data_IF_142122253359
#
_entry.id   IF_142122253359
#
_cell.length_a   1.000
_cell.length_b   1.000
_cell.length_c   1.000
_cell.angle_alpha   90.00
_cell.angle_beta   90.00
_cell.angle_gamma   90.00
#
_symmetry.space_group_name_H-M   'P 1'
#
loop_
_entity.id
_entity.type
_entity.pdbx_description
1 polymer ?
#
# COMPACT_ATOMS: atom_id res chain seq x y z
N UNK A 1 17.38 -5.77 75.88
CA UNK A 1 17.48 -6.52 74.62
C UNK A 1 16.90 -6.05 73.49
N UNK A 2 16.13 -5.78 73.21
CA UNK A 2 14.72 -5.59 72.45
C UNK A 2 15.00 -3.91 72.16
N UNK A 3 14.93 -2.99 73.44
CA UNK A 3 15.65 -1.51 73.79
C UNK A 3 16.57 -1.01 73.08
N UNK A 4 18.28 -1.35 73.33
CA UNK A 4 19.47 -1.66 72.63
C UNK A 4 19.92 -1.23 70.96
N UNK A 5 18.66 -2.37 70.11
CA UNK A 5 18.60 -2.55 68.82
C UNK A 5 18.39 -1.32 68.57
N UNK A 6 17.00 -0.73 69.17
CA UNK A 6 16.43 0.66 68.49
C UNK A 6 17.14 1.77 68.49
N UNK A 7 17.67 2.06 69.54
CA UNK A 7 18.67 3.26 70.07
C UNK A 7 19.83 3.01 69.24
N UNK A 8 20.74 1.77 68.67
CA UNK A 8 21.34 1.77 67.40
C UNK A 8 20.88 2.17 66.01
N UNK A 9 19.81 1.52 66.21
CA UNK A 9 19.42 1.80 64.57
C UNK A 9 19.02 3.18 64.04
N UNK A 10 18.72 4.19 65.69
CA UNK A 10 18.40 5.24 65.54
C UNK A 10 19.99 6.42 65.79
N UNK A 11 20.79 6.01 66.23
CA UNK A 11 22.03 6.05 66.15
C UNK A 11 22.42 6.36 64.51
N UNK A 12 22.28 4.86 63.59
CA UNK A 12 22.66 5.13 62.96
C UNK A 12 22.19 5.62 61.90
N UNK A 13 21.44 5.72 61.69
CA UNK A 13 19.57 6.79 61.21
C UNK A 13 20.26 8.30 61.20
N UNK A 14 20.95 8.38 61.96
CA UNK A 14 21.08 10.00 62.28
C UNK A 14 22.67 10.69 62.27
N UNK A 15 23.66 9.02 61.90
CA UNK A 15 24.80 9.64 61.91
C UNK A 15 24.71 9.51 60.08
N UNK A 16 23.85 8.78 59.66
CA UNK A 16 23.34 8.75 58.14
C UNK A 16 23.00 10.12 57.75
N UNK A 17 22.27 10.71 58.27
CA UNK A 17 21.84 11.99 57.86
C UNK A 17 23.05 12.86 57.99
N UNK A 18 23.83 13.07 59.38
CA UNK A 18 24.42 13.70 59.79
C UNK A 18 25.45 13.72 58.86
N UNK A 19 26.41 12.71 58.32
CA UNK A 19 27.27 12.50 57.44
C UNK A 19 26.78 12.76 55.86
N UNK A 20 25.70 12.62 55.46
CA UNK A 20 24.66 12.99 54.09
C UNK A 20 24.67 14.76 54.45
N UNK A 21 24.50 15.41 55.29
CA UNK A 21 24.89 16.59 55.28
C UNK A 21 25.76 17.54 55.49
N UNK A 22 26.69 16.58 56.13
CA UNK A 22 28.56 17.22 55.99
C UNK A 22 28.97 17.09 54.45
N UNK A 23 28.63 15.77 54.11
CA UNK A 23 28.98 15.75 52.29
C UNK A 23 28.42 16.54 51.60
N UNK A 24 26.88 17.21 52.01
CA UNK A 24 26.21 18.45 51.02
C UNK A 24 27.18 19.45 50.79
N UNK A 25 27.30 20.12 52.29
CA UNK A 25 28.43 21.37 52.38
C UNK A 25 29.67 21.33 51.57
N UNK A 26 30.41 19.81 51.98
CA UNK A 26 31.67 19.78 50.62
C UNK A 26 31.64 19.73 49.58
N UNK A 27 30.54 18.63 49.11
CA UNK A 27 29.84 18.41 47.48
C UNK A 27 29.65 18.91 46.53
N UNK A 28 29.03 20.63 47.11
CA UNK A 28 28.69 21.21 46.47
C UNK A 28 29.96 22.14 45.70
N UNK A 29 31.23 22.25 46.46
CA UNK A 29 32.67 22.93 46.04
C UNK A 29 33.33 21.16 44.79
N UNK A 30 32.99 20.52 45.36
CA UNK A 30 33.56 19.18 44.37
C UNK A 30 32.32 18.68 43.01
N UNK A 31 31.31 19.54 43.50
CA UNK A 31 30.88 18.86 42.25
C UNK A 31 30.57 20.69 40.77
N UNK A 32 30.84 21.70 42.14
CA UNK A 32 31.08 22.74 40.72
C UNK A 32 32.52 22.62 39.77
N UNK A 33 33.70 22.06 41.20
CA UNK A 33 34.80 21.68 40.57
C UNK A 33 35.03 20.32 39.12
N UNK A 34 33.91 19.64 39.26
CA UNK A 34 33.85 18.76 39.12
C UNK A 34 32.88 19.00 37.28
N UNK A 35 31.50 20.10 37.00
CA UNK A 35 31.48 20.80 36.57
C UNK A 35 31.71 21.46 35.55
N UNK A 36 32.83 22.54 36.08
CA UNK A 36 34.07 22.92 35.25
C UNK A 36 34.73 22.13 34.99
N UNK A 37 35.47 21.00 35.26
CA UNK A 37 36.15 20.61 34.22
C UNK A 37 35.60 19.74 33.33
N UNK A 38 33.96 19.61 33.58
CA UNK A 38 33.11 18.61 32.52
C UNK A 38 33.00 19.70 31.88
N UNK A 39 32.97 21.18 31.65
CA UNK A 39 32.95 22.47 30.39
C UNK A 39 34.31 22.44 30.01
N UNK A 40 35.48 22.24 30.89
CA UNK A 40 36.44 22.47 30.31
C UNK A 40 36.65 21.08 29.30
N UNK A 41 36.76 19.51 29.86
CA UNK A 41 36.57 18.28 28.96
C UNK A 41 35.84 18.13 27.74
N UNK A 42 34.54 19.12 27.50
CA UNK A 42 33.31 19.38 26.58
C UNK A 42 34.10 20.14 25.83
N UNK A 43 34.70 21.42 25.87
CA UNK A 43 35.20 22.07 25.12
C UNK A 43 36.58 21.97 24.07
N UNK A 44 37.57 20.54 25.09
CA UNK A 44 38.53 20.39 24.39
C UNK A 44 37.83 19.12 23.37
N UNK A 45 37.09 18.38 23.98
CA UNK A 45 36.01 17.17 23.01
C UNK A 45 35.55 17.88 21.96
N UNK A 46 34.80 19.09 22.06
CA UNK A 46 34.43 19.34 20.49
C UNK A 46 35.30 20.25 19.69
N UNK A 47 36.62 20.58 20.59
CA UNK A 47 37.50 20.81 19.31
C UNK A 47 37.74 20.04 18.87
N UNK A 48 38.35 18.97 19.60
CA UNK A 48 38.82 17.39 18.89
C UNK A 48 37.64 17.04 17.79
N UNK A 49 36.20 16.91 18.24
CA UNK A 49 35.45 16.50 17.40
C UNK A 49 35.64 17.55 16.32
N UNK A 50 35.35 19.26 16.30
CA UNK A 50 35.65 19.48 15.38
C UNK A 50 36.71 19.58 14.29
N UNK A 51 37.47 19.41 14.72
CA UNK A 51 39.40 18.80 13.90
C UNK A 51 38.65 17.18 13.06
N UNK A 52 38.30 16.76 13.78
CA UNK A 52 38.03 15.15 13.21
C UNK A 52 36.78 15.41 12.81
N UNK A 53 36.15 16.29 12.42
CA UNK A 53 34.69 16.11 11.78
C UNK A 53 35.42 16.86 10.44
N UNK A 54 36.43 18.06 11.02
CA UNK A 54 36.80 18.58 9.03
C UNK A 54 37.59 17.46 8.51
N UNK A 55 38.44 16.56 9.25
CA UNK A 55 38.87 15.64 8.34
C UNK A 55 38.35 14.66 8.12
N UNK A 56 37.16 14.13 9.20
CA UNK A 56 35.94 13.27 8.19
C UNK A 56 35.00 14.07 6.77
N UNK A 57 35.31 15.22 6.90
CA UNK A 57 34.08 16.07 6.07
C UNK A 57 35.28 16.05 4.94
N UNK A 58 36.56 16.36 4.55
CA UNK A 58 37.10 15.95 3.71
C UNK A 58 37.35 14.78 2.91
N UNK A 59 37.20 13.78 3.67
CA UNK A 59 37.86 12.80 3.54
C UNK A 59 36.36 12.06 2.22
N UNK A 60 35.06 12.33 3.39
CA UNK A 60 33.66 12.32 2.78
C UNK A 60 33.59 12.99 1.48
N UNK A 61 33.87 14.17 1.38
CA UNK A 61 33.97 14.99 0.19
C UNK A 61 35.10 14.30 -1.36
N UNK A 62 36.16 14.14 -0.49
CA UNK A 62 37.02 13.14 -1.42
C UNK A 62 36.51 12.28 -2.18
N UNK A 63 35.72 10.74 -1.20
CA UNK A 63 35.05 9.63 -1.44
C UNK A 63 33.97 9.78 -2.23
N UNK A 64 32.85 10.77 -1.67
CA UNK A 64 31.70 11.46 -2.74
C UNK A 64 32.22 12.42 -3.95
N UNK A 65 33.10 12.88 -4.55
CA UNK A 65 33.42 12.80 -5.55
C UNK A 65 34.07 11.58 -6.43
N UNK A 66 34.85 10.57 -5.53
CA UNK A 66 34.62 9.60 -6.92
C UNK A 66 33.53 8.68 -7.01
N UNK A 67 32.44 8.88 -6.06
CA UNK A 67 31.18 8.13 -5.74
C UNK A 67 30.04 8.81 -7.47
N UNK A 68 30.15 10.49 -7.53
CA UNK A 68 29.98 11.40 -8.56
C UNK A 68 30.11 10.86 -9.43
N UNK A 69 31.86 10.78 -9.70
CA UNK A 69 32.29 10.64 -11.11
C UNK A 69 32.05 9.27 -11.55
N UNK A 70 32.17 7.87 -10.25
CA UNK A 70 31.83 7.02 -10.96
C UNK A 70 30.09 6.66 -11.69
N UNK A 71 29.19 7.80 -10.77
CA UNK A 71 27.92 7.78 -10.86
C UNK A 71 27.41 8.24 -12.42
N UNK A 72 28.15 9.51 -12.26
CA UNK A 72 28.42 10.47 -14.05
C UNK A 72 28.70 9.27 -15.36
N UNK A 73 29.65 8.83 -15.12
CA UNK A 73 30.26 7.53 -15.90
C UNK A 73 29.48 6.71 -16.06
N UNK A 74 28.68 5.84 -14.61
CA UNK A 74 27.69 4.72 -15.33
C UNK A 74 26.61 5.29 -15.79
N UNK A 75 25.69 6.28 -15.71
CA UNK A 75 25.00 7.22 -15.84
C UNK A 75 25.06 7.46 -17.75
N UNK A 76 26.56 7.94 -18.00
CA UNK A 76 26.36 8.02 -19.18
C UNK A 76 26.78 6.91 -20.32
N UNK A 77 26.89 5.86 -19.10
CA UNK A 77 27.58 4.17 -19.92
C UNK A 77 26.01 3.55 -20.31
N UNK A 78 24.89 3.92 -19.27
CA UNK A 78 23.83 3.01 -18.80
C UNK A 78 23.12 4.32 -20.55
N UNK A 79 22.60 5.45 -20.23
CA UNK A 79 22.25 6.04 -21.06
C UNK A 79 22.60 5.68 -22.73
N UNK A 80 24.16 5.53 -23.18
CA UNK A 80 24.68 5.01 -23.92
C UNK A 80 23.81 3.75 -24.66
N UNK A 81 23.85 2.74 -23.59
CA UNK A 81 23.55 1.56 -24.21
C UNK A 81 22.16 1.36 -24.01
N UNK A 82 21.08 2.31 -23.41
CA UNK A 82 19.72 2.46 -23.63
C UNK A 82 19.21 2.93 -24.75
N UNK A 83 20.34 3.99 -25.39
CA UNK A 83 20.03 4.79 -26.44
C UNK A 83 20.10 3.41 -27.93
N UNK A 84 21.54 3.05 -27.67
CA UNK A 84 22.35 2.04 -28.80
C UNK A 84 21.19 0.51 -28.70
N UNK A 85 20.23 0.15 -27.36
CA UNK A 85 19.35 -0.56 -27.54
C UNK A 85 17.94 -0.30 -27.92
N UNK A 86 17.59 1.49 -27.93
CA UNK A 86 16.55 1.99 -28.74
C UNK A 86 16.61 1.63 -30.01
N UNK A 87 18.14 2.36 -30.60
CA UNK A 87 18.01 2.71 -31.99
C UNK A 87 18.26 1.38 -32.83
N UNK A 88 18.83 0.10 -31.85
CA UNK A 88 19.17 -1.32 -32.57
C UNK A 88 17.21 -1.89 -32.40
N UNK A 89 16.34 -1.72 -31.43
CA UNK A 89 15.59 -2.45 -31.64
C UNK A 89 13.73 -1.71 -31.65
N UNK A 90 14.33 -0.06 -32.49
CA UNK A 90 12.94 0.83 -32.38
C UNK A 90 11.97 0.22 -33.57
N UNK A 91 12.80 -0.81 -34.72
CA UNK A 91 11.70 -1.78 -34.96
C UNK A 91 10.85 -2.77 -34.52
N UNK A 92 11.71 -3.44 -33.10
CA UNK A 92 10.81 -4.22 -32.54
C UNK A 92 10.02 -3.40 -31.03
N UNK A 93 10.29 -2.20 -31.54
CA UNK A 93 9.31 -1.01 -30.14
C UNK A 93 8.07 -0.68 -30.97
N UNK A 94 7.67 -0.47 -32.28
CA UNK A 94 6.83 -0.12 -33.04
C UNK A 94 5.98 -1.75 -33.30
N UNK A 95 6.43 -3.18 -33.18
CA UNK A 95 5.85 -4.50 -32.93
C UNK A 95 5.22 -4.31 -31.32
N UNK A 96 5.98 -3.66 -30.46
CA UNK A 96 5.74 -3.44 -28.78
C UNK A 96 4.85 -2.21 -28.68
N UNK A 97 5.11 -1.68 -29.71
CA UNK A 97 3.87 -0.07 -29.84
C UNK A 97 2.10 -0.91 -30.15
N UNK A 98 2.44 -2.14 -30.88
CA UNK A 98 0.95 -2.05 -31.50
C UNK A 98 0.31 -3.39 -30.52
N UNK A 99 1.44 -3.91 -29.89
CA UNK A 99 0.89 -5.14 -28.92
C UNK A 99 0.53 -4.86 -27.44
N UNK A 100 1.01 -3.15 -27.34
CA UNK A 100 0.74 -2.38 -26.34
C UNK A 100 -0.43 -1.93 -26.50
N UNK A 101 -0.70 -1.72 -27.43
CA UNK A 101 -2.15 -1.04 -28.26
C UNK A 101 -3.74 -1.68 -28.06
N UNK A 102 -3.01 -2.99 -28.24
CA UNK A 102 -3.50 -4.25 -28.50
C UNK A 102 -4.02 -4.42 -26.58
N UNK A 103 -3.05 -4.49 -25.87
CA UNK A 103 -3.08 -5.32 -24.39
C UNK A 103 -3.61 -4.04 -23.81
N UNK A 104 -3.58 -2.77 -23.89
CA UNK A 104 -4.06 -1.42 -23.13
C UNK A 104 -6.02 -1.37 -24.10
N UNK A 105 -5.94 -1.84 -24.98
CA UNK A 105 -7.12 -1.81 -25.89
C UNK A 105 -8.01 -2.82 -25.20
N UNK A 106 -7.66 -3.89 -25.14
CA UNK A 106 -8.29 -5.23 -24.07
C UNK A 106 -7.96 -5.42 -22.65
N UNK A 107 -7.46 -4.19 -22.08
CA UNK A 107 -7.61 -3.69 -20.65
C UNK A 107 -8.65 -3.39 -20.25
N UNK A 108 -8.81 -1.81 -21.22
CA UNK A 108 -9.92 -0.83 -21.54
C UNK A 108 -11.41 -1.77 -21.57
N UNK A 109 -11.19 -2.34 -22.65
CA UNK A 109 -12.78 -3.46 -22.84
C UNK A 109 -13.04 -4.18 -21.89
N UNK A 110 -11.89 -4.56 -21.21
CA UNK A 110 -12.13 -5.67 -19.62
C UNK A 110 -13.16 -4.46 -18.76
N UNK A 111 -12.34 -3.25 -18.73
CA UNK A 111 -13.14 -2.32 -17.90
C UNK A 111 -14.31 -1.73 -18.14
N UNK A 112 -15.03 -1.76 -19.53
CA UNK A 112 -15.94 -1.46 -19.75
C UNK A 112 -15.95 0.07 -20.62
N UNK A 113 -14.60 0.08 -21.00
CA UNK A 113 -14.26 1.39 -21.94
C UNK A 113 -14.89 1.12 -23.40
N UNK A 114 -15.81 1.47 -23.79
CA UNK A 114 -15.62 1.06 -25.90
C UNK A 114 -14.45 1.74 -26.15
N UNK A 115 -13.97 0.88 -27.48
CA UNK A 115 -12.78 1.68 -28.05
C UNK A 115 -13.53 1.69 -29.31
N UNK A 116 -12.01 3.12 -30.04
CA UNK A 116 -12.71 3.59 -31.22
C UNK A 116 -13.29 2.35 -32.23
N UNK A 117 -12.53 1.60 -32.48
CA UNK A 117 -12.56 0.47 -33.58
C UNK A 117 -13.87 -0.41 -32.84
N UNK A 118 -14.58 -0.66 -32.11
CA UNK A 118 -15.69 -0.83 -31.52
C UNK A 118 -17.09 -0.27 -31.89
N UNK A 119 -16.67 1.35 -32.02
CA UNK A 119 -17.46 2.11 -32.58
C UNK A 119 -18.08 2.59 -33.93
N UNK A 120 -16.54 2.09 -34.71
CA UNK A 120 -16.63 2.01 -36.22
C UNK A 120 -17.93 0.88 -36.59
N UNK A 121 -17.24 -0.03 -35.52
CA UNK A 121 -17.97 -1.52 -35.98
C UNK A 121 -19.53 -1.41 -35.81
N UNK A 122 -19.74 -0.83 -34.70
CA UNK A 122 -21.05 -0.83 -34.16
C UNK A 122 -21.58 0.08 -35.34
N UNK A 123 -21.27 1.04 -35.79
CA UNK A 123 -21.84 2.34 -36.74
C UNK A 123 -22.22 1.38 -38.27
N UNK A 124 -21.25 0.67 -38.91
CA UNK A 124 -20.98 -0.35 -39.69
C UNK A 124 -22.53 -1.12 -39.91
N UNK A 125 -22.65 -1.80 -38.59
CA UNK A 125 -23.67 -2.42 -38.62
C UNK A 125 -25.28 -1.65 -38.15
N UNK A 126 -25.06 -0.49 -37.94
CA UNK A 126 -26.11 0.37 -37.61
C UNK A 126 -26.45 0.64 -38.97
N UNK A 127 -26.12 0.97 -39.96
CA UNK A 127 -25.70 1.22 -41.26
C UNK A 127 -26.53 0.37 -42.01
N UNK A 128 -25.50 -1.22 -41.74
CA UNK A 128 -26.78 -2.33 -42.95
C UNK A 128 -28.30 -3.05 -41.86
N UNK A 129 -28.42 -2.45 -40.78
CA UNK A 129 -29.42 -2.96 -39.90
C UNK A 129 -30.73 -1.58 -40.41
N UNK A 130 -29.84 -0.50 -40.37
CA UNK A 130 -31.04 0.65 -41.34
C UNK A 130 -31.14 0.54 -42.58
N UNK A 131 -30.60 -0.02 -43.71
CA UNK A 131 -30.78 -0.13 -44.93
C UNK A 131 -31.55 -1.56 -45.13
N UNK A 132 -31.40 -2.63 -43.93
CA UNK A 132 -32.56 -3.49 -43.84
C UNK A 132 -33.98 -3.68 -43.39
N UNK A 133 -33.76 -2.59 -42.49
CA UNK A 133 -35.28 -2.23 -41.85
C UNK A 133 -36.00 -1.23 -42.59
N UNK A 134 -35.42 -0.32 -43.69
CA UNK A 134 -35.62 0.49 -44.39
C UNK A 134 -36.17 -0.47 -45.17
N UNK A 135 -35.96 -1.49 -46.37
CA UNK A 135 -36.08 -2.33 -46.89
C UNK A 135 -37.41 -2.63 -46.28
N UNK A 136 -37.69 -3.63 -45.16
CA UNK A 136 -38.26 -4.15 -44.92
C UNK A 136 -39.53 -2.92 -44.29
N UNK A 137 -39.46 -1.97 -44.60
CA UNK A 137 -40.62 -0.47 -44.26
C UNK A 137 -41.51 -0.62 -45.48
N UNK A 138 -40.25 -0.13 -46.46
CA UNK A 138 -41.20 -0.11 -47.78
C UNK A 138 -41.62 -1.28 -48.27
N UNK A 139 -41.24 -2.49 -47.64
CA UNK A 139 -42.26 -3.87 -47.62
C UNK A 139 -43.52 -3.94 -47.10
N UNK A 140 -43.28 -3.32 -46.10
CA UNK A 140 -44.56 -2.93 -45.44
C UNK A 140 -45.59 -2.04 -45.48
N UNK A 141 -44.80 -0.80 -46.10
CA UNK A 141 -46.19 0.50 -46.56
C UNK A 141 -46.90 -0.41 -47.90
N UNK A 142 -46.74 -1.43 -48.42
CA UNK A 142 -46.81 -1.46 -49.96
C UNK A 142 -48.05 -2.10 -49.32
N UNK A 143 -48.66 -2.47 -48.07
CA UNK A 143 -50.04 -3.49 -48.15
C UNK A 143 -50.63 -2.94 -47.10
N UNK A 144 -51.33 -1.98 -46.82
CA UNK A 144 -52.46 -1.42 -46.52
C UNK A 144 -53.11 -0.69 -47.48
N UNK A 145 -54.35 -2.07 -48.27
CA UNK A 145 -55.75 -1.25 -48.52
C UNK A 145 -56.02 -3.18 -48.97
N UNK A 146 -57.41 -3.26 -48.97
CA UNK A 146 -58.39 -2.84 -48.19
C UNK A 146 -59.54 -4.13 -48.13
N UNK A 147 -60.33 -4.40 -47.49
CA UNK A 147 -61.01 -5.38 -46.82
C UNK A 147 -62.15 -6.36 -47.16
N UNK A 148 -62.56 -7.58 -46.78
CA UNK A 148 -63.33 -8.57 -46.62
C UNK A 148 -63.31 -9.64 -46.64
N UNK A 149 -63.88 -10.59 -45.77
CA UNK A 149 -65.01 -10.53 -45.18
C UNK A 149 -65.23 -12.52 -44.37
N UNK A 150 -65.41 -11.99 -43.34
CA UNK A 150 -65.69 -13.19 -42.16
C UNK A 150 -66.40 -14.39 -43.06
N UNK A 151 -66.17 -16.26 -42.43
CA UNK A 151 -66.74 -17.00 -42.02
C UNK A 151 -66.47 -17.87 -40.93
N UNK A 152 -67.29 -17.97 -40.20
CA UNK A 152 -67.47 -18.48 -38.62
C UNK A 152 -67.44 -20.18 -38.94
N UNK A 153 -66.52 -20.48 -37.61
CA UNK A 153 -66.71 -21.44 -36.77
C UNK A 153 -65.82 -21.68 -35.78
N UNK A 154 -66.81 -21.93 -34.60
CA UNK A 154 -65.55 -22.78 -33.39
C UNK A 154 -67.19 -23.66 -32.95
N UNK A 155 -67.09 -25.16 -32.50
CA UNK A 155 -66.37 -25.05 -31.01
C UNK A 155 -65.32 -26.28 -30.70
N UNK A 156 -64.42 -26.08 -29.46
CA UNK A 156 -64.62 -26.89 -28.57
C UNK A 156 -63.91 -28.21 -28.34
N UNK A 157 -62.33 -28.14 -28.23
CA UNK A 157 -62.05 -29.29 -26.49
C UNK A 157 -60.99 -28.46 -26.06
N UNK A 158 -61.18 -27.75 -24.74
CA UNK A 158 -61.52 -28.48 -23.41
C UNK A 158 -60.46 -29.57 -23.08
N UNK A 159 -58.99 -29.65 -22.36
CA UNK A 159 -58.55 -29.81 -21.13
C UNK A 159 -57.46 -28.80 -21.06
N UNK A 160 -57.79 -28.02 -20.06
CA UNK A 160 -57.44 -28.05 -18.26
C UNK A 160 -55.86 -28.68 -17.77
N UNK A 161 -55.25 -28.47 -16.89
CA UNK A 161 -55.55 -27.40 -15.51
C UNK A 161 -54.12 -26.94 -15.49
N UNK A 162 -54.43 -25.94 -15.22
CA UNK A 162 -53.15 -25.26 -13.58
C UNK A 162 -53.49 -25.81 -12.35
N UNK A 163 -52.61 -25.07 -11.65
CA UNK A 163 -51.51 -24.98 -11.17
C UNK A 163 -50.87 -25.48 -10.15
N UNK A 164 -49.67 -24.94 -9.46
CA UNK A 164 -49.02 -24.61 -8.04
C UNK A 164 -47.51 -24.19 -8.23
N UNK A 165 -47.97 -22.94 -7.11
CA UNK A 165 -46.95 -22.31 -6.40
C UNK A 165 -46.22 -23.48 -5.14
N UNK A 166 -44.91 -22.52 -5.13
CA UNK A 166 -44.36 -22.07 -3.72
C UNK A 166 -44.03 -23.17 -3.20
N UNK A 167 -42.66 -22.58 -2.39
CA UNK A 167 -41.31 -23.25 -1.97
C UNK A 167 -41.43 -24.10 -1.08
N UNK A 168 -40.56 -24.84 -1.01
CA UNK A 168 -40.53 -25.37 0.20
C UNK A 168 -38.66 -24.71 1.25
N UNK A 169 -39.05 -24.23 1.71
CA UNK A 169 -38.27 -24.25 2.91
C UNK A 169 -37.31 -26.03 3.36
N UNK A 170 -35.93 -25.48 3.40
CA UNK A 170 -34.90 -26.06 4.83
C UNK A 170 -33.93 -25.71 4.99
N UNK A 171 -33.79 -25.16 5.95
CA UNK A 171 -32.06 -24.25 6.37
C UNK A 171 -31.14 -25.43 6.83
N UNK A 172 -29.96 -25.17 6.27
CA UNK A 172 -29.09 -25.82 6.72
C UNK A 172 -27.83 -25.55 6.21
N UNK A 173 -27.26 -24.42 7.06
CA UNK A 173 -25.59 -24.52 7.64
C UNK A 173 -24.93 -24.95 6.09
N UNK A 174 -23.69 -23.44 6.04
CA UNK A 174 -23.10 -23.24 6.90
C UNK A 174 -22.24 -22.18 6.35
N UNK A 175 -21.17 -21.40 7.46
CA UNK A 175 -20.47 -20.45 7.38
C UNK A 175 -20.79 -19.02 6.68
N UNK A 176 -20.85 -18.34 7.66
CA UNK A 176 -20.19 -16.40 7.36
C UNK A 176 -20.34 -16.57 9.21
N UNK A 177 -18.04 -16.03 8.60
CA UNK A 177 -17.69 -15.28 9.75
C UNK A 177 -18.13 -13.95 9.99
N UNK A 178 -18.05 -12.51 10.78
CA UNK A 178 -17.25 -11.96 11.05
C UNK A 178 -16.53 -11.64 12.29
N UNK A 179 -15.92 -10.24 12.38
CA UNK A 179 -14.72 -10.46 13.17
C UNK A 179 -14.90 -9.36 14.46
N UNK A 180 -14.64 -9.69 15.46
CA UNK A 180 -14.29 -8.45 16.61
C UNK A 180 -13.02 -8.58 17.38
N UNK A 181 -12.55 -7.56 17.52
CA UNK A 181 -10.91 -7.51 18.30
C UNK A 181 -11.52 -7.21 19.91
N UNK A 182 -11.15 -7.77 20.77
CA UNK A 182 -10.48 -7.44 22.03
C UNK A 182 -9.77 -8.00 22.94
N UNK A 183 -8.40 -7.20 22.26
CA UNK A 183 -7.38 -6.77 23.60
C UNK A 183 -8.04 -6.80 24.73
N UNK A 184 -8.03 -8.16 25.85
CA UNK A 184 -7.79 -7.72 26.99
C UNK A 184 -7.77 -9.45 27.31
N UNK A 185 -6.29 -9.79 28.27
CA UNK A 185 -5.96 -10.73 29.17
C UNK A 185 -4.64 -11.19 28.92
N UNK A 186 -3.09 -11.09 29.75
CA UNK A 186 -1.82 -11.55 30.04
C UNK A 186 -0.94 -11.35 28.82
N UNK A 187 -0.45 -10.37 29.79
CA UNK A 187 1.27 -9.67 29.92
C UNK A 187 2.26 -11.08 29.96
N UNK A 188 3.72 -10.98 29.26
CA UNK A 188 4.09 -11.84 28.39
C UNK A 188 4.88 -12.97 29.42
N UNK A 189 4.73 -13.93 29.37
CA UNK A 189 5.77 -15.49 30.14
C UNK A 189 6.51 -15.86 29.51
N UNK A 190 7.43 -15.56 28.80
CA UNK A 190 8.48 -16.23 28.53
C UNK A 190 9.90 -15.54 28.88
N UNK A 191 10.47 -14.82 29.68
CA UNK A 191 12.12 -14.46 29.39
C UNK A 191 12.40 -16.09 29.91
N UNK A 192 12.69 -16.83 28.89
CA UNK A 192 13.43 -18.01 28.98
C UNK A 192 13.90 -18.40 27.19
N UNK A 193 14.29 -16.99 26.27
CA UNK A 193 15.61 -17.60 25.73
C UNK A 193 16.61 -17.17 25.70
N UNK A 194 17.72 -18.64 25.89
CA UNK A 194 18.91 -18.91 26.51
C UNK A 194 19.72 -18.51 25.88
N UNK A 195 20.67 -17.62 26.33
CA UNK A 195 22.12 -17.42 25.96
C UNK A 195 22.87 -17.51 23.97
N UNK A 196 23.70 -16.28 24.25
CA UNK A 196 24.35 -15.86 23.13
C UNK A 196 25.46 -15.95 23.35
N UNK A 197 26.80 -16.76 22.77
CA UNK A 197 28.25 -16.81 22.71
C UNK A 197 29.16 -16.98 23.77
#
# INVERSE_FOLDING_TARGET
MAQTVKESAQQIWLAGLGAFSKTQEEGTKVFDALVKEGEAIQKKTRKSADEKIADVRKVADGKLAGVRKAVDAKVAAVTGKVTAVTDKASGKWDSLEKVFEDRVARALSSLGVPSKKDIDRLTKRITELTALVQKMSDAQEGKVAKPAARTTAAPATAQAAAPKAAPVRKPAATKASPPENQRSLLMPLLVQQLLPK
#
